data_IF_117735787444
#
_entry.id   IF_117735787444
#
_cell.length_a   1.000
_cell.length_b   1.000
_cell.length_c   1.000
_cell.angle_alpha   90.00
_cell.angle_beta   90.00
_cell.angle_gamma   90.00
#
_symmetry.space_group_name_H-M   'P 1'
#
loop_
_entity.id
_entity.type
_entity.pdbx_description
1 polymer ?
#
# COMPACT_ATOMS: atom_id res chain seq x y z
N UNK A 1 -1.69 0.49 -5.52
CA UNK A 1 -0.52 -1.22 -5.50
C UNK A 1 -0.85 -1.65 -6.59
N UNK A 2 -2.83 -2.41 -6.63
CA UNK A 2 -3.11 -3.90 -7.40
C UNK A 2 -2.95 -3.09 -9.08
N UNK A 3 -3.31 -1.53 -9.45
CA UNK A 3 -3.45 -1.17 -10.87
C UNK A 3 -1.87 -1.37 -10.78
N UNK A 4 -0.71 -1.22 -10.49
CA UNK A 4 0.42 -0.74 -10.65
C UNK A 4 0.62 0.74 -11.05
N UNK A 5 -0.17 1.62 -10.26
CA UNK A 5 -0.14 3.17 -9.98
C UNK A 5 0.72 3.40 -9.11
N UNK A 6 1.51 4.30 -9.07
CA UNK A 6 1.98 5.02 -7.53
C UNK A 6 1.04 5.47 -6.61
N UNK A 7 1.62 5.39 -5.76
CA UNK A 7 0.27 5.87 -4.50
C UNK A 7 1.00 7.19 -3.85
N UNK A 8 0.51 8.27 -3.28
CA UNK A 8 0.65 9.06 -2.39
C UNK A 8 0.09 8.72 -1.20
N UNK A 9 0.71 8.57 -0.02
CA UNK A 9 -0.18 8.10 1.14
C UNK A 9 0.13 8.40 2.53
N UNK A 10 -0.58 9.54 3.11
CA UNK A 10 -0.46 9.56 4.53
C UNK A 10 -0.68 8.70 5.55
N UNK A 11 0.12 7.97 6.22
CA UNK A 11 0.17 6.61 6.59
C UNK A 11 1.41 6.37 7.88
N UNK A 12 0.86 5.60 8.56
CA UNK A 12 1.34 5.12 9.56
C UNK A 12 1.78 3.90 10.16
N UNK A 13 2.63 3.65 10.51
CA UNK A 13 2.82 1.73 10.94
C UNK A 13 2.79 0.69 9.82
N UNK A 14 2.22 -0.63 9.84
CA UNK A 14 2.29 -1.50 9.34
C UNK A 14 1.89 -1.27 7.28
N UNK A 15 0.59 -0.35 7.67
CA UNK A 15 0.34 0.17 6.16
C UNK A 15 1.61 1.15 5.39
N UNK A 16 2.26 1.98 6.56
CA UNK A 16 3.25 2.97 5.61
C UNK A 16 4.33 2.01 5.60
N UNK A 17 4.75 0.86 5.96
CA UNK A 17 6.09 -0.12 5.71
C UNK A 17 5.47 -0.70 4.73
N UNK A 18 3.91 -1.33 4.38
CA UNK A 18 4.33 -1.93 3.41
C UNK A 18 4.17 -1.35 1.84
N UNK A 19 3.53 0.33 1.56
CA UNK A 19 3.95 0.69 0.86
C UNK A 19 5.47 1.17 0.33
N UNK A 20 6.38 1.26 1.39
CA UNK A 20 7.80 1.38 1.53
C UNK A 20 8.41 0.15 0.67
N UNK A 21 8.09 -0.82 1.52
CA UNK A 21 8.64 -2.42 1.21
C UNK A 21 8.59 -2.58 -0.38
N UNK A 22 7.19 -2.53 -0.76
CA UNK A 22 6.63 -3.04 -2.09
C UNK A 22 7.22 -2.24 -3.18
N UNK A 23 7.38 -0.82 -2.54
CA UNK A 23 7.66 -0.02 -4.10
C UNK A 23 6.62 0.50 -4.38
N UNK A 24 5.88 0.61 -3.99
CA UNK A 24 4.43 1.03 -4.07
C UNK A 24 3.74 2.18 -4.51
N UNK A 25 4.93 2.99 -3.86
CA UNK A 25 4.89 4.69 -4.05
C UNK A 25 5.76 5.44 -2.80
N UNK A 26 5.09 6.39 -2.41
CA UNK A 26 5.76 7.84 -1.24
C UNK A 26 4.55 7.42 0.18
N UNK A 27 5.02 7.48 1.13
CA UNK A 27 4.66 7.64 2.06
C UNK A 27 5.18 9.15 2.68
N UNK A 28 4.09 9.79 3.55
CA UNK A 28 4.22 11.29 4.24
C UNK A 28 3.81 10.73 5.65
N UNK A 29 3.99 11.72 6.73
CA UNK A 29 3.24 11.71 7.81
C UNK A 29 2.17 11.53 8.03
N UNK A 30 1.50 11.33 8.37
CA UNK A 30 -0.41 11.66 8.84
C UNK A 30 -0.51 12.54 9.71
N UNK A 31 -1.89 13.65 9.46
CA UNK A 31 -1.53 14.37 9.88
C UNK A 31 -0.80 15.85 9.69
N UNK A 32 0.02 15.69 8.61
CA UNK A 32 0.99 16.65 7.88
C UNK A 32 0.54 17.13 6.41
N UNK A 33 -0.60 17.74 5.93
CA UNK A 33 -0.86 18.43 4.79
C UNK A 33 0.04 18.69 4.12
N UNK A 34 1.08 19.43 4.57
CA UNK A 34 1.93 20.58 3.93
C UNK A 34 3.03 19.31 2.98
N UNK A 35 3.49 17.79 3.95
CA UNK A 35 4.49 17.05 3.22
C UNK A 35 3.85 16.66 2.28
N UNK A 36 2.77 16.36 1.87
CA UNK A 36 2.03 15.97 0.81
C UNK A 36 1.73 16.70 -0.40
N UNK A 37 1.51 18.18 -0.13
CA UNK A 37 1.72 19.48 -0.84
C UNK A 37 3.56 19.32 -1.41
N UNK A 38 3.89 19.73 -0.69
CA UNK A 38 5.66 19.59 -1.24
C UNK A 38 5.95 18.23 -1.95
N UNK A 39 5.99 17.23 -1.61
CA UNK A 39 5.74 15.42 -2.44
C UNK A 39 5.09 16.01 -4.08
N UNK A 40 3.81 16.47 -3.71
CA UNK A 40 3.26 16.92 -5.28
C UNK A 40 3.87 18.14 -6.60
N UNK A 41 4.23 18.93 -4.93
CA UNK A 41 4.75 20.66 -5.69
C UNK A 41 6.21 19.88 -6.40
N UNK A 42 7.39 19.38 -5.88
CA UNK A 42 8.15 18.64 -6.61
C UNK A 42 7.92 17.56 -7.66
N UNK A 43 6.70 16.93 -7.40
CA UNK A 43 6.95 16.05 -8.95
C UNK A 43 6.32 16.78 -10.06
N UNK A 44 5.55 17.76 -9.97
CA UNK A 44 5.17 18.50 -11.08
C UNK A 44 6.26 19.33 -11.82
N UNK A 45 7.44 20.31 -11.00
CA UNK A 45 8.42 20.98 -10.89
C UNK A 45 9.62 19.39 -11.63
N UNK A 46 9.83 18.35 -11.02
CA UNK A 46 10.42 17.45 -12.19
C UNK A 46 9.54 16.78 -13.07
N UNK A 47 8.41 17.29 -13.52
CA UNK A 47 7.95 16.86 -14.46
C UNK A 47 7.22 15.13 -14.62
N UNK A 48 7.47 14.82 -13.49
CA UNK A 48 7.24 12.79 -13.70
C UNK A 48 7.04 12.55 -12.40
N UNK A 49 6.10 11.63 -12.17
CA UNK A 49 5.69 10.84 -11.40
C UNK A 49 6.70 9.40 -11.23
N UNK A 50 7.49 9.15 -9.87
CA UNK A 50 8.18 8.25 -10.11
C UNK A 50 6.89 6.61 -10.19
N UNK A 51 7.48 5.96 -10.97
CA UNK A 51 6.55 4.90 -11.61
C UNK A 51 6.73 3.44 -10.44
N UNK A 52 5.41 3.11 -9.79
CA UNK A 52 5.04 2.20 -8.44
C UNK A 52 6.02 0.92 -9.13
N UNK A 53 6.63 0.14 -7.71
CA UNK A 53 7.07 -1.45 -8.30
C UNK A 53 6.10 -2.02 -9.23
N UNK A 54 6.85 -2.93 -9.91
CA UNK A 54 5.98 -4.58 -10.37
C UNK A 54 5.89 -5.40 -8.93
N UNK A 55 6.70 -5.19 -8.30
CA UNK A 55 6.23 -6.12 -6.84
C UNK A 55 5.00 -5.40 -5.85
N UNK A 56 4.49 -4.14 -5.81
CA UNK A 56 3.21 -4.16 -5.32
C UNK A 56 2.15 -4.88 -5.85
N UNK A 57 2.33 -4.41 -7.41
CA UNK A 57 1.08 -5.72 -7.59
C UNK A 57 0.98 -6.68 -7.49
N UNK A 58 2.06 -7.60 -7.75
CA UNK A 58 2.53 -9.30 -7.56
C UNK A 58 2.24 -9.14 -5.61
N UNK A 59 2.45 -8.37 -4.42
CA UNK A 59 2.21 -8.50 -3.52
C UNK A 59 0.62 -8.39 -3.12
N UNK A 60 0.39 -7.80 -3.55
CA UNK A 60 -1.96 -7.70 -3.81
C UNK A 60 -2.17 -8.95 -4.33
N UNK A 61 -1.48 -9.47 -5.34
CA UNK A 61 -1.99 -10.76 -5.82
C UNK A 61 -1.67 -11.94 -5.09
N UNK A 62 -0.41 -12.46 -4.61
CA UNK A 62 -0.19 -13.05 -3.18
C UNK A 62 -0.93 -12.63 -2.30
N UNK A 63 -1.06 -11.46 -1.77
CA UNK A 63 -1.69 -11.31 -0.19
C UNK A 63 -2.84 -11.35 0.14
N UNK A 64 -3.24 -10.49 -0.91
CA UNK A 64 -4.64 -9.37 -0.59
C UNK A 64 -5.55 -9.78 -1.64
N UNK A 65 -6.12 -10.69 -2.67
CA UNK A 65 -6.98 -11.34 -3.31
C UNK A 65 -8.02 -12.05 -2.33
N UNK A 66 -9.24 -11.95 -2.78
CA UNK A 66 -10.88 -12.28 -2.26
C UNK A 66 -10.16 -14.08 -2.22
N UNK A 67 -9.52 -14.72 -2.56
CA UNK A 67 -10.02 -15.73 -2.48
C UNK A 67 -8.71 -16.18 -1.21
N UNK A 68 -7.98 -15.18 -1.17
CA UNK A 68 -6.26 -15.10 -0.33
C UNK A 68 -7.30 -15.44 0.91
N UNK A 69 -7.88 -14.15 0.92
CA UNK A 69 -8.31 -13.58 2.77
C UNK A 69 -9.81 -14.23 2.96
N UNK A 70 -10.37 -14.47 1.69
CA UNK A 70 -11.49 -15.34 2.14
C UNK A 70 -11.44 -16.90 3.06
N UNK A 71 -9.83 -17.29 2.39
CA UNK A 71 -9.60 -18.84 3.13
C UNK A 71 -9.00 -18.39 4.62
N UNK A 72 -8.53 -17.57 4.18
CA UNK A 72 -7.60 -17.20 5.53
C UNK A 72 -9.08 -17.03 7.29
N UNK A 73 -9.91 -15.77 6.75
CA UNK A 73 -10.96 -15.67 7.15
C UNK A 73 -11.98 -16.81 7.78
N UNK A 74 -12.05 -18.02 6.57
CA UNK A 74 -12.55 -19.31 6.96
C UNK A 74 -11.98 -19.86 7.93
N UNK A 75 -10.47 -19.96 7.81
CA UNK A 75 -9.38 -20.69 8.97
C UNK A 75 -9.73 -20.37 10.11
N UNK A 76 -9.40 -19.04 10.25
CA UNK A 76 -9.73 -18.25 11.41
C UNK A 76 -11.33 -18.09 12.31
N UNK A 77 -12.08 -18.25 11.87
CA UNK A 77 -13.56 -18.53 12.37
C UNK A 77 -13.53 -20.24 12.71
N UNK A 78 -13.20 -21.02 12.12
CA UNK A 78 -12.81 -22.63 12.14
C UNK A 78 -12.02 -22.86 13.30
N UNK A 79 -10.87 -21.80 13.50
CA UNK A 79 -10.32 -22.20 14.65
C UNK A 79 -10.93 -21.89 16.05
N UNK A 80 -11.90 -20.73 15.74
CA UNK A 80 -12.80 -20.27 16.92
C UNK A 80 -13.68 -21.11 17.41
N UNK A 81 -14.55 -21.75 15.96
CA UNK A 81 -15.10 -23.10 16.75
C UNK A 81 -15.42 -24.24 17.24
N UNK A 82 -13.53 -24.43 17.05
CA UNK A 82 -12.83 -25.72 17.39
C UNK A 82 -12.14 -25.33 19.14
N UNK A 83 -12.26 -24.57 19.46
CA UNK A 83 -11.50 -23.93 20.62
C UNK A 83 -12.39 -23.79 22.17
#
# INVERSE_FOLDING_TARGET
MARGTTVTAALAGEAADLVRTTGAGVVVPPDDPRAMADLWSRWCEDGAVPPASRSAAHWVMVHATWDVLARQFSRALDDLVAA
#
